data_IF_353978927213
#
_entry.id   IF_353978927213
#
_cell.length_a   1.000
_cell.length_b   1.000
_cell.length_c   1.000
_cell.angle_alpha   90.00
_cell.angle_beta   90.00
_cell.angle_gamma   90.00
#
_symmetry.space_group_name_H-M   'P 1'
#
loop_
_entity.id
_entity.type
_entity.pdbx_description
1 polymer ?
#
# COMPACT_ATOMS: atom_id res chain seq x y z
N UNK A 1 25.67 -2.05 -16.20
CA UNK A 1 24.85 -1.85 -15.19
C UNK A 1 24.89 -2.76 -13.78
N UNK A 2 25.52 -2.70 -13.00
CA UNK A 2 25.72 -2.77 -11.76
C UNK A 2 24.65 -4.74 -11.52
N UNK A 3 25.42 -5.87 -11.55
CA UNK A 3 24.62 -7.41 -11.50
C UNK A 3 23.79 -7.02 -10.10
N UNK A 4 24.15 -6.65 -9.20
CA UNK A 4 23.53 -5.95 -8.14
C UNK A 4 21.94 -5.60 -8.03
N UNK A 5 21.95 -4.61 -9.08
CA UNK A 5 20.68 -3.81 -9.43
C UNK A 5 19.80 -4.70 -9.67
N UNK A 6 20.22 -5.71 -10.48
CA UNK A 6 19.05 -6.95 -10.75
C UNK A 6 18.36 -7.80 -9.99
N UNK A 7 19.13 -8.45 -9.09
CA UNK A 7 18.97 -9.53 -8.63
C UNK A 7 18.00 -8.81 -7.39
N UNK A 8 18.50 -7.68 -7.02
CA UNK A 8 17.16 -7.06 -6.27
C UNK A 8 15.82 -6.72 -6.44
N UNK A 9 15.80 -6.38 -7.92
CA UNK A 9 14.62 -5.94 -8.74
C UNK A 9 13.87 -7.78 -8.78
N UNK A 10 14.30 -8.75 -9.15
CA UNK A 10 13.93 -10.41 -9.36
C UNK A 10 13.87 -10.96 -7.89
N UNK A 11 14.14 -10.43 -6.61
CA UNK A 11 14.08 -11.10 -5.30
C UNK A 11 12.65 -10.49 -4.83
N UNK A 12 12.01 -9.39 -5.40
CA UNK A 12 10.67 -8.73 -4.93
C UNK A 12 9.59 -9.42 -6.17
N UNK A 13 9.70 -9.80 -6.97
CA UNK A 13 8.70 -10.10 -8.23
C UNK A 13 8.67 -12.22 -7.98
N UNK A 14 9.73 -12.86 -6.76
CA UNK A 14 9.92 -13.88 -6.75
C UNK A 14 8.71 -14.12 -5.39
N UNK A 15 8.02 -13.07 -5.07
CA UNK A 15 7.14 -12.93 -3.35
C UNK A 15 6.21 -13.57 -3.50
N UNK A 16 5.55 -13.58 -4.79
CA UNK A 16 3.74 -13.73 -4.94
C UNK A 16 3.96 -15.36 -5.25
N UNK A 17 4.11 -16.06 -4.46
CA UNK A 17 3.64 -17.34 -3.70
C UNK A 17 1.52 -17.59 -3.88
N UNK A 18 1.03 -18.50 -4.50
CA UNK A 18 0.11 -18.53 -4.01
C UNK A 18 -0.93 -18.21 -3.03
N UNK A 19 -2.01 -17.15 -2.87
CA UNK A 19 -2.46 -16.94 -1.56
C UNK A 19 -3.35 -18.04 -0.89
N UNK A 20 -2.31 -19.04 -0.49
CA UNK A 20 -2.90 -20.56 0.12
C UNK A 20 -4.15 -19.41 1.23
N UNK A 21 -5.11 -19.44 1.33
CA UNK A 21 -6.21 -19.09 1.92
C UNK A 21 -6.52 -20.03 3.49
N UNK A 22 -5.76 -19.73 4.35
CA UNK A 22 -5.26 -20.19 5.76
C UNK A 22 -6.63 -20.03 6.22
N UNK A 23 -7.82 -20.69 6.69
CA UNK A 23 -8.77 -20.66 7.46
C UNK A 23 -8.15 -20.52 9.02
N UNK A 24 -7.16 -19.44 9.09
CA UNK A 24 -6.94 -19.22 11.09
C UNK A 24 -7.20 -17.96 10.51
N UNK A 25 -7.64 -16.95 11.01
CA UNK A 25 -7.53 -15.51 11.15
C UNK A 25 -6.56 -15.11 12.42
N UNK A 26 -5.74 -14.99 12.30
CA UNK A 26 -4.69 -14.45 13.10
C UNK A 26 -5.31 -13.14 13.52
N UNK A 27 -5.81 -13.06 14.75
CA UNK A 27 -6.39 -12.16 15.15
C UNK A 27 -5.07 -11.05 16.42
N UNK A 28 -5.68 -9.41 15.81
CA UNK A 28 -4.74 -9.10 17.43
C UNK A 28 -3.65 -8.62 16.38
N UNK A 29 -2.37 -8.37 17.18
CA UNK A 29 -1.18 -7.71 16.35
C UNK A 29 -0.55 -8.32 15.17
N UNK A 30 -0.35 -9.67 15.52
CA UNK A 30 0.36 -10.85 14.27
C UNK A 30 -0.66 -10.75 13.23
N UNK A 31 -1.84 -10.79 13.63
CA UNK A 31 -2.58 -10.65 12.56
C UNK A 31 -2.25 -9.17 11.33
N UNK A 32 -2.58 -8.32 11.97
CA UNK A 32 -2.46 -6.66 12.18
C UNK A 32 -1.20 -6.83 11.01
N UNK A 33 0.29 -7.17 11.89
CA UNK A 33 1.38 -7.15 11.04
C UNK A 33 1.24 -8.10 9.71
N UNK A 34 0.74 -9.29 9.47
CA UNK A 34 0.91 -10.08 8.23
C UNK A 34 0.18 -9.91 7.31
N UNK A 35 -1.18 -9.25 7.64
CA UNK A 35 -2.49 -8.79 6.72
C UNK A 35 -1.83 -7.86 5.66
N UNK A 36 -0.85 -6.40 5.36
CA UNK A 36 -0.36 -5.91 4.85
C UNK A 36 0.58 -6.88 3.77
N UNK A 37 0.87 -7.84 4.35
CA UNK A 37 2.14 -9.01 3.62
C UNK A 37 1.67 -9.86 2.48
N UNK A 38 0.57 -10.55 3.34
CA UNK A 38 -0.20 -11.63 2.62
C UNK A 38 -1.37 -11.24 1.39
N UNK A 39 -1.94 -9.68 1.69
CA UNK A 39 -2.78 -8.94 0.62
C UNK A 39 -2.01 -8.67 -0.86
N UNK A 40 -2.11 -9.40 -1.83
CA UNK A 40 -1.51 -8.58 -3.03
C UNK A 40 -1.86 -7.03 -2.74
N UNK A 41 -2.98 -6.67 -3.31
CA UNK A 41 -3.80 -5.32 -3.32
C UNK A 41 -2.97 -4.13 -2.28
N UNK A 42 -3.28 -5.08 -1.04
CA UNK A 42 -2.10 -3.96 0.13
C UNK A 42 -0.59 -3.65 -0.16
N UNK A 43 -0.21 -5.09 -0.64
CA UNK A 43 1.09 -5.03 -0.88
C UNK A 43 1.62 -4.06 -1.82
N UNK A 44 0.73 -4.46 -3.03
CA UNK A 44 0.77 -2.93 -4.13
C UNK A 44 0.70 -1.79 -3.74
N UNK A 45 -0.67 -1.44 -2.98
CA UNK A 45 -0.95 -0.40 -2.72
C UNK A 45 0.43 0.70 -2.02
N UNK A 46 0.58 -0.45 -0.70
CA UNK A 46 1.47 0.57 0.29
C UNK A 46 2.98 0.92 -0.29
N UNK A 47 3.88 0.02 -0.99
CA UNK A 47 4.68 0.32 -1.93
C UNK A 47 4.48 1.72 -3.00
N UNK A 48 3.62 1.28 -3.57
CA UNK A 48 3.30 2.44 -4.14
C UNK A 48 2.80 4.01 -3.83
N UNK A 49 2.44 4.05 -2.60
CA UNK A 49 2.40 5.13 -2.06
C UNK A 49 4.11 5.78 -1.64
N UNK A 50 4.79 4.72 -1.20
CA UNK A 50 6.06 4.96 -1.05
C UNK A 50 6.91 5.04 -2.16
N UNK A 51 6.75 4.76 -3.62
CA UNK A 51 7.50 5.38 -5.07
C UNK A 51 6.77 6.50 -5.29
N UNK A 52 5.46 6.72 -4.85
CA UNK A 52 5.02 7.82 -5.70
C UNK A 52 5.52 9.18 -4.64
N UNK A 53 5.45 9.35 -3.15
CA UNK A 53 6.29 10.05 -2.71
C UNK A 53 7.57 10.31 -2.93
N UNK A 54 8.24 8.89 -3.35
CA UNK A 54 9.91 9.14 -3.61
C UNK A 54 10.34 9.51 -4.92
N UNK A 55 8.95 10.00 -5.77
CA UNK A 55 9.07 10.14 -7.03
C UNK A 55 9.37 11.84 -7.07
N UNK A 56 8.29 12.28 -6.20
CA UNK A 56 8.00 13.98 -6.15
C UNK A 56 9.55 14.61 -5.08
N UNK A 57 9.40 13.80 -4.42
CA UNK A 57 10.43 14.11 -3.29
C UNK A 57 10.06 15.48 -2.41
N UNK A 58 11.42 15.71 -1.77
CA UNK A 58 10.63 17.13 -0.81
C UNK A 58 9.90 16.77 0.02
N UNK A 59 9.23 17.81 0.30
CA UNK A 59 8.35 17.15 1.78
C UNK A 59 7.05 16.31 1.63
N UNK A 60 6.94 15.88 0.10
CA UNK A 60 5.96 14.74 -0.05
C UNK A 60 6.83 13.14 0.61
N UNK A 61 7.77 13.20 0.92
CA UNK A 61 8.78 12.37 0.85
C UNK A 61 7.92 11.52 2.34
N UNK A 62 7.54 12.37 3.53
CA UNK A 62 6.86 12.40 4.68
C UNK A 62 5.58 12.29 4.84
N UNK A 63 5.30 13.55 3.93
CA UNK A 63 3.57 13.79 4.18
C UNK A 63 2.72 13.15 3.81
N UNK A 64 2.79 12.36 2.52
CA UNK A 64 1.92 11.74 1.99
C UNK A 64 1.69 10.04 2.72
N UNK A 65 3.06 9.50 2.71
CA UNK A 65 2.82 7.78 3.92
C UNK A 65 2.39 8.60 5.17
N UNK A 66 2.68 9.71 5.71
CA UNK A 66 1.61 10.05 6.85
C UNK A 66 0.38 9.94 6.99
N UNK A 67 0.22 10.81 5.92
CA UNK A 67 -1.11 11.14 5.04
C UNK A 67 -2.35 10.36 5.53
N UNK A 68 -2.08 8.76 5.04
CA UNK A 68 -1.95 7.74 4.09
C UNK A 68 -2.45 7.05 6.35
N UNK A 69 -0.86 6.58 6.84
CA UNK A 69 -1.05 5.92 8.07
C UNK A 69 -2.63 6.80 9.30
N UNK A 70 -2.22 8.01 8.60
CA UNK A 70 -3.37 8.73 9.89
C UNK A 70 -4.81 8.86 9.64
N UNK A 71 -5.22 8.81 8.17
CA UNK A 71 -6.23 8.40 7.52
C UNK A 71 -6.44 6.99 7.71
N UNK A 72 -5.85 6.05 7.59
CA UNK A 72 -6.19 4.62 7.53
C UNK A 72 -6.43 4.28 9.17
N UNK A 73 -5.79 5.00 9.91
CA UNK A 73 -6.19 4.90 11.44
C UNK A 73 -7.66 5.58 12.02
N UNK A 74 -7.95 6.94 11.33
CA UNK A 74 -9.13 7.08 11.23
C UNK A 74 -10.07 6.18 10.72
N UNK A 75 -9.65 5.12 9.80
CA UNK A 75 -10.96 4.14 8.78
C UNK A 75 -11.34 2.90 10.51
N UNK A 76 -10.06 2.73 10.41
CA UNK A 76 -10.50 1.64 11.82
C UNK A 76 -11.27 2.52 12.79
N UNK A 77 -11.15 3.55 13.43
CA UNK A 77 -12.00 4.15 14.01
C UNK A 77 -13.10 4.67 13.97
N UNK A 78 -13.29 4.44 12.65
CA UNK A 78 -14.92 4.55 11.77
C UNK A 78 -15.50 3.29 12.31
N UNK A 79 -14.84 2.10 12.34
CA UNK A 79 -15.58 0.88 12.66
C UNK A 79 -15.97 0.21 11.61
N UNK A 80 -16.22 -1.16 10.97
CA UNK A 80 -16.69 -1.95 9.78
C UNK A 80 -18.03 -0.87 9.93
N UNK A 81 -18.18 -1.38 8.07
CA UNK A 81 -19.12 -0.80 7.46
C UNK A 81 -19.83 0.58 7.80
N UNK A 82 -18.48 1.39 7.89
CA UNK A 82 -19.06 3.30 8.20
C UNK A 82 -19.23 3.71 6.43
N UNK A 83 -18.01 3.17 5.43
CA UNK A 83 -18.26 3.31 4.00
C UNK A 83 -18.40 2.32 3.12
N UNK A 84 -19.39 1.61 2.51
CA UNK A 84 -19.97 0.84 1.66
C UNK A 84 -18.68 0.48 0.21
N UNK A 85 -18.13 1.29 0.16
CA UNK A 85 -17.46 1.08 -0.97
C UNK A 85 -15.96 0.99 -0.58
N UNK A 86 -15.46 0.13 0.69
CA UNK A 86 -14.17 0.11 1.10
C UNK A 86 -12.97 -0.70 -0.04
N UNK A 87 -13.36 -2.08 -0.10
CA UNK A 87 -13.02 -2.63 -1.35
C UNK A 87 -13.24 -2.32 -2.37
N UNK A 88 -13.72 -1.70 -3.36
CA UNK A 88 -13.39 -0.98 -4.29
C UNK A 88 -12.62 0.14 -4.03
N UNK A 89 -12.32 0.75 -3.58
CA UNK A 89 -11.50 1.92 -3.24
C UNK A 89 -9.52 1.27 -2.88
N UNK A 90 -9.37 0.14 -2.06
CA UNK A 90 -8.83 -0.34 -1.83
C UNK A 90 -8.10 -0.63 -3.18
N UNK A 91 -8.67 -1.27 -3.61
CA UNK A 91 -8.72 -1.75 -5.71
C UNK A 91 -8.10 -0.85 -6.68
N UNK A 92 -9.11 0.67 -6.43
CA UNK A 92 -8.89 1.59 -7.00
C UNK A 92 -7.60 2.20 -6.51
N UNK A 93 -7.59 2.17 -4.94
CA UNK A 93 -5.67 2.83 -5.12
C UNK A 93 -4.21 2.22 -5.96
N UNK A 94 -4.56 0.96 -6.18
CA UNK A 94 -3.66 0.10 -6.49
C UNK A 94 -3.53 0.59 -8.21
N UNK A 95 -4.61 0.80 -8.52
CA UNK A 95 -4.77 1.42 -10.19
C UNK A 95 -4.47 2.72 -10.46
N UNK A 96 -4.77 3.54 -9.39
CA UNK A 96 -4.63 4.82 -9.14
C UNK A 96 -3.43 5.17 -9.18
N UNK A 97 -2.63 4.63 -7.68
CA UNK A 97 -1.17 4.48 -7.58
C UNK A 97 0.10 4.21 -8.51
N UNK A 98 -0.68 2.68 -8.72
CA UNK A 98 0.42 2.42 -9.99
C UNK A 98 0.16 3.36 -11.38
N UNK A 99 -0.90 4.16 -12.18
CA UNK A 99 -0.86 4.42 -13.15
C UNK A 99 0.09 6.05 -12.98
N UNK A 100 -0.36 6.31 -11.67
CA UNK A 100 0.61 8.07 -11.52
C UNK A 100 2.06 7.75 -11.17
N UNK A 101 2.48 6.63 -10.64
CA UNK A 101 3.60 6.64 -10.74
C UNK A 101 4.48 5.71 -11.77
N UNK A 102 3.43 4.99 -12.50
CA UNK A 102 4.07 4.32 -14.01
C UNK A 102 4.13 5.76 -14.85
N UNK A 103 3.28 6.77 -15.12
CA UNK A 103 3.59 7.99 -15.51
C UNK A 103 4.46 9.10 -15.23
N UNK A 104 4.51 8.93 -13.73
CA UNK A 104 5.49 10.16 -13.62
C UNK A 104 4.43 11.25 -12.73
N UNK A 105 3.40 11.28 -13.14
CA UNK A 105 2.17 12.40 -13.26
C UNK A 105 2.68 13.70 -11.77
N UNK A 106 2.67 14.96 -12.39
CA UNK A 106 3.24 15.76 -11.69
C UNK A 106 2.53 16.32 -10.49
N UNK A 107 1.95 15.47 -9.45
CA UNK A 107 1.13 16.07 -8.47
C UNK A 107 1.51 16.69 -7.82
N UNK A 108 0.68 18.00 -7.00
CA UNK A 108 1.18 18.74 -6.60
C UNK A 108 0.97 18.13 -4.78
N UNK A 109 1.70 18.96 -3.75
CA UNK A 109 1.88 18.47 -2.53
C UNK A 109 0.17 18.13 -1.68
N UNK A 110 -0.26 18.92 -2.03
CA UNK A 110 -1.81 19.26 -1.25
C UNK A 110 -2.44 17.99 -1.75
N UNK A 111 -2.36 17.77 -3.42
CA UNK A 111 -3.32 16.74 -4.75
C UNK A 111 -3.20 15.71 -3.65
N UNK A 112 -2.02 14.93 -3.62
CA UNK A 112 -1.13 14.21 -3.18
C UNK A 112 -1.58 13.42 -1.79
N UNK A 113 -1.52 14.73 -0.65
CA UNK A 113 -2.20 14.31 0.60
C UNK A 113 -3.71 13.91 0.95
N UNK A 114 -4.23 14.51 -0.13
CA UNK A 114 -6.20 14.36 -0.39
C UNK A 114 -6.29 12.96 -0.94
N UNK A 115 -5.47 13.00 -2.21
CA UNK A 115 -5.27 10.97 -2.30
C UNK A 115 -4.97 10.23 -1.89
N UNK A 116 -3.81 10.51 -0.95
CA UNK A 116 -3.29 9.07 -0.34
C UNK A 116 -4.18 9.42 0.61
N UNK A 117 -5.12 10.00 1.15
CA UNK A 117 -5.55 10.23 2.62
C UNK A 117 -6.67 9.64 2.29
N UNK A 118 -7.17 10.10 1.19
CA UNK A 118 -8.70 9.56 0.48
C UNK A 118 -8.63 7.78 0.86
N UNK A 119 -7.51 7.01 0.29
CA UNK A 119 -7.31 5.93 0.20
C UNK A 119 -6.94 5.22 1.72
N UNK A 120 -5.77 5.65 1.73
CA UNK A 120 -5.72 5.26 3.60
C UNK A 120 -7.51 5.30 4.44
N UNK A 121 -8.08 5.84 4.21
CA UNK A 121 -9.31 6.25 5.28
C UNK A 121 -10.46 4.34 4.79
N UNK A 122 -9.76 4.63 3.42
CA UNK A 122 -10.64 3.24 2.88
C UNK A 122 -10.09 2.02 3.38
N UNK A 123 -8.24 1.90 3.27
CA UNK A 123 -7.69 0.65 3.52
C UNK A 123 -8.17 0.71 5.27
N UNK A 124 -8.28 1.59 5.93
CA UNK A 124 -8.52 1.03 7.25
C UNK A 124 -9.82 0.68 7.46
N UNK A 125 -10.68 1.13 6.87
CA UNK A 125 -11.93 0.72 7.15
C UNK A 125 -12.34 -0.38 6.51
N UNK A 126 -11.68 -1.21 5.56
CA UNK A 126 -11.93 -2.26 5.46
C UNK A 126 -11.37 -3.33 6.02
N UNK A 127 -10.01 -3.10 6.43
CA UNK A 127 -9.87 -3.75 7.37
C UNK A 127 -10.32 -3.80 9.17
N UNK A 128 -10.92 -3.02 9.54
CA UNK A 128 -11.91 -3.06 10.25
C UNK A 128 -13.15 -3.89 10.36
N UNK A 129 -13.17 -4.12 9.16
CA UNK A 129 -13.84 -5.23 9.41
C UNK A 129 -13.61 -6.35 9.53
N UNK A 130 -12.25 -7.11 9.24
CA UNK A 130 -11.58 -8.06 9.34
C UNK A 130 -10.75 -7.97 10.48
N UNK A 131 -10.81 -7.63 11.24
CA UNK A 131 -9.75 -7.39 12.34
C UNK A 131 -10.67 -8.26 13.36
N UNK A 132 -11.95 -8.36 13.57
CA UNK A 132 -12.84 -8.73 14.58
C UNK A 132 -13.18 -7.75 15.78
N UNK A 133 -13.97 -8.36 16.68
CA UNK A 133 -14.67 -7.04 17.37
C UNK A 133 -13.68 -7.10 19.00
N UNK A 134 -12.59 -8.66 19.08
CA UNK A 134 -12.01 -8.20 20.23
C UNK A 134 -10.22 -8.28 20.22
N UNK A 135 -10.01 -7.80 19.41
CA UNK A 135 -8.59 -7.43 19.29
C UNK A 135 -7.93 -5.91 17.85
N UNK A 136 -9.09 -5.63 17.74
CA UNK A 136 -9.24 -4.20 16.59
C UNK A 136 -7.84 -3.34 17.19
N UNK A 137 -7.50 -3.05 18.36
CA UNK A 137 -6.34 -1.53 18.41
C UNK A 137 -5.23 -2.59 18.15
N UNK A 138 -5.50 -3.73 18.27
CA UNK A 138 -4.00 -4.31 18.02
C UNK A 138 -3.15 -4.57 16.84
N UNK A 139 -4.97 -5.04 16.17
CA UNK A 139 -4.35 -5.03 14.46
C UNK A 139 -4.03 -3.97 13.98
N UNK A 140 -5.12 -2.97 13.92
CA UNK A 140 -4.46 -2.13 13.54
C UNK A 140 -3.31 -1.32 13.75
N UNK A 141 -2.94 -1.16 14.76
CA UNK A 141 -1.63 -1.16 15.30
C UNK A 141 -0.62 -1.94 14.12
N UNK A 142 -0.91 -3.28 14.24
CA UNK A 142 0.14 -4.39 13.33
C UNK A 142 0.25 -3.60 12.34
N UNK A 143 -0.97 -3.46 11.93
CA UNK A 143 -1.28 -3.14 10.03
C UNK A 143 -0.49 -1.87 9.73
N UNK A 144 -0.68 -0.44 11.27
CA UNK A 144 0.15 1.00 10.51
C UNK A 144 1.68 0.49 10.50
N UNK A 145 1.99 0.02 11.25
CA UNK A 145 3.50 -0.62 11.31
C UNK A 145 4.17 -1.22 10.28
N UNK A 146 3.59 -2.22 9.54
CA UNK A 146 3.60 -2.83 8.72
C UNK A 146 3.61 -2.02 7.07
N UNK A 147 2.45 -1.34 7.10
CA UNK A 147 1.98 -0.09 6.37
C UNK A 147 2.92 0.64 6.29
N UNK A 148 3.58 1.13 7.07
CA UNK A 148 4.91 2.31 7.29
C UNK A 148 6.27 1.66 6.71
N UNK A 149 6.61 0.17 7.33
CA UNK A 149 7.55 -0.53 6.55
C UNK A 149 7.47 -0.69 5.06
N UNK A 150 6.53 -0.55 4.68
CA UNK A 150 6.05 -0.83 3.08
C UNK A 150 6.23 0.66 2.27
N UNK A 151 5.67 1.67 2.82
CA UNK A 151 5.88 2.67 2.36
C UNK A 151 7.50 3.47 2.35
N UNK A 152 8.03 2.98 3.41
CA UNK A 152 9.73 3.28 3.73
C UNK A 152 10.36 2.51 2.43
N UNK A 153 10.51 0.96 2.18
CA UNK A 153 10.76 0.16 1.24
C UNK A 153 10.63 1.12 -0.45
N UNK A 154 9.21 1.28 -0.37
CA UNK A 154 8.70 1.88 -1.49
C UNK A 154 9.36 3.17 -2.15
N UNK A 155 9.83 4.11 -1.00
CA UNK A 155 10.45 5.04 -0.62
C UNK A 155 12.07 4.86 -1.23
N UNK A 156 12.79 3.85 -0.38
CA UNK A 156 14.16 3.01 -0.82
C UNK A 156 14.06 3.12 -2.33
N UNK A 157 13.16 2.12 -2.62
CA UNK A 157 13.61 1.81 -4.01
C UNK A 157 13.45 2.60 -5.08
N UNK A 158 12.55 3.42 -4.97
CA UNK A 158 12.78 4.94 -5.29
C UNK A 158 14.07 5.94 -5.58
N UNK A 159 14.78 5.67 -4.60
CA UNK A 159 15.62 6.75 -4.25
C UNK A 159 16.82 5.34 -4.47
N UNK A 160 16.91 4.12 -4.66
CA UNK A 160 18.36 3.35 -4.94
C UNK A 160 18.36 3.35 -6.65
N UNK A 161 17.10 2.99 -7.07
CA UNK A 161 17.07 2.18 -8.17
C UNK A 161 16.68 3.60 -9.57
N UNK A 162 15.89 4.51 -9.20
CA UNK A 162 15.85 5.52 -9.70
C UNK A 162 14.58 6.11 -10.64
N UNK A 163 14.26 7.20 -11.27
CA UNK A 163 13.35 6.99 -11.82
C UNK A 163 12.50 6.04 -12.62
N UNK A 164 13.26 5.60 -13.83
CA UNK A 164 13.33 4.74 -14.14
C UNK A 164 12.84 3.29 -13.56
N UNK A 165 13.35 2.97 -12.78
CA UNK A 165 12.88 1.13 -12.05
C UNK A 165 11.57 1.51 -11.71
N UNK A 166 11.22 3.25 -11.01
CA UNK A 166 9.86 3.35 -10.05
C UNK A 166 9.14 3.19 -11.00
N UNK A 167 8.96 4.02 -12.30
CA UNK A 167 7.96 4.08 -13.20
C UNK A 167 7.45 2.50 -13.87
N UNK A 168 8.84 1.64 -13.90
CA UNK A 168 8.51 0.22 -14.04
C UNK A 168 7.59 -0.35 -13.03
N UNK A 169 8.03 -0.58 -11.55
CA UNK A 169 7.35 -0.86 -10.54
C UNK A 169 6.09 -0.13 -10.75
N UNK A 170 5.49 0.81 -11.28
CA UNK A 170 4.20 1.44 -11.13
C UNK A 170 3.72 0.90 -12.04
N UNK A 171 4.39 0.46 -13.25
CA UNK A 171 3.66 -0.22 -14.24
C UNK A 171 3.17 -1.46 -13.53
N UNK A 172 4.12 -2.11 -13.51
CA UNK A 172 3.77 -3.77 -12.45
C UNK A 172 2.46 -3.59 -11.29
N UNK A 173 2.24 -2.58 -10.64
CA UNK A 173 1.62 -2.24 -9.93
C UNK A 173 -0.16 -1.99 -10.28
N UNK A 174 0.05 -1.16 -11.59
CA UNK A 174 -1.54 -1.02 -12.16
C UNK A 174 -1.31 -2.62 -12.73
N UNK A 175 -0.58 -3.24 -13.71
CA UNK A 175 -1.19 -4.55 -14.04
C UNK A 175 -1.51 -5.36 -13.19
N UNK A 176 -0.92 -5.45 -11.68
CA UNK A 176 -1.26 -6.26 -10.68
C UNK A 176 -2.63 -6.26 -10.35
N UNK A 177 -3.02 -4.67 -9.95
CA UNK A 177 -4.25 -4.23 -9.68
C UNK A 177 -5.26 -4.64 -10.95
N UNK A 178 -4.92 -4.66 -12.26
CA UNK A 178 -5.94 -5.16 -13.07
C UNK A 178 -6.53 -6.35 -13.16
N UNK A 179 -4.95 -7.29 -13.10
CA UNK A 179 -5.49 -8.67 -12.45
C UNK A 179 -5.97 -8.95 -11.64
N UNK A 180 -5.64 -8.35 -11.13
CA UNK A 180 -6.96 -8.15 -9.05
C UNK A 180 -8.41 -7.74 -9.35
N UNK A 181 -8.35 -7.36 -10.41
CA UNK A 181 -9.97 -6.58 -10.78
C UNK A 181 -10.55 -7.39 -11.80
N UNK A 182 -9.95 -8.67 -12.70
CA UNK A 182 -10.46 -9.48 -13.62
C UNK A 182 -10.68 -11.11 -12.64
N UNK A 183 -9.96 -11.43 -11.49
CA UNK A 183 -10.39 -12.35 -10.85
C UNK A 183 -11.60 -12.97 -9.94
#
# INVERSE_FOLDING_TARGET
MRPARMIAAAALLSIAGPALAHPGHEVGLGGGLMHPLTGPDHLLAMIAVGLFAGMRGGRATWAWPLAFLVSAALGFLAGPGAFPLAEPMVLASVLALGLLVATAAPVGLGAGIALVALFGLFHGQAHAAEAGTQAIGAFAVGFLVTSAALHGAGLGLQRVAGPAWGRLAGAATLVGGLALALS
#
